data_IF_091373007184
#
_entry.id   IF_091373007184
#
_cell.length_a   1.000
_cell.length_b   1.000
_cell.length_c   1.000
_cell.angle_alpha   90.00
_cell.angle_beta   90.00
_cell.angle_gamma   90.00
#
_symmetry.space_group_name_H-M   'P 1'
#
loop_
_entity.id
_entity.type
_entity.pdbx_description
1 polymer ?
#
# COMPACT_ATOMS: atom_id res chain seq x y z
N UNK A 1 -6.09 11.55 -5.64
CA UNK A 1 -5.65 10.27 -5.65
C UNK A 1 -4.22 10.03 -5.07
N UNK A 2 -3.80 11.08 -4.41
CA UNK A 2 -2.17 10.65 -3.24
C UNK A 2 -2.88 10.12 -2.30
N UNK A 3 -3.99 10.86 -1.37
CA UNK A 3 -4.56 10.26 -0.14
C UNK A 3 -5.13 8.31 -0.26
N UNK A 4 -5.70 8.35 -1.65
CA UNK A 4 -6.14 6.76 -1.64
C UNK A 4 -4.24 5.63 -1.43
N UNK A 5 -3.65 6.44 -2.04
CA UNK A 5 -2.35 5.52 -2.00
C UNK A 5 -1.49 5.59 -1.02
N UNK A 6 -1.23 6.88 0.22
CA UNK A 6 -1.22 6.71 1.34
C UNK A 6 -2.15 5.81 2.66
N UNK A 7 -3.41 5.78 2.14
CA UNK A 7 -4.12 5.28 2.83
C UNK A 7 -3.80 3.25 2.56
N UNK A 8 -3.54 3.29 1.54
CA UNK A 8 -3.29 1.44 0.87
C UNK A 8 -1.71 1.47 1.52
N UNK A 9 -0.99 1.97 1.65
CA UNK A 9 0.38 2.28 2.29
C UNK A 9 0.43 2.07 3.50
N UNK A 10 -0.55 2.74 4.63
CA UNK A 10 -0.86 2.38 6.38
C UNK A 10 -1.79 1.29 6.24
N UNK A 11 -2.70 0.82 5.45
CA UNK A 11 -2.73 -0.57 5.84
C UNK A 11 -1.78 -1.75 5.83
N UNK A 12 -1.17 -1.52 4.33
CA UNK A 12 0.09 -2.69 4.13
C UNK A 12 1.13 -2.55 5.37
N UNK A 13 1.20 -1.38 6.02
CA UNK A 13 2.29 -1.11 7.48
C UNK A 13 1.96 -1.59 8.97
N UNK A 14 0.08 -1.49 9.08
CA UNK A 14 -0.85 -1.62 9.55
C UNK A 14 -0.78 -3.55 9.27
N UNK A 15 -1.09 -3.78 8.52
CA UNK A 15 -0.68 -5.64 8.22
C UNK A 15 0.56 -6.21 8.58
N UNK A 16 1.16 -5.86 7.66
CA UNK A 16 3.22 -5.84 8.12
C UNK A 16 3.19 -5.86 9.71
N UNK A 17 2.47 -4.94 10.89
CA UNK A 17 2.91 -4.66 11.76
C UNK A 17 2.18 -6.04 12.81
N UNK A 18 0.83 -6.23 12.44
CA UNK A 18 -0.01 -6.86 13.37
C UNK A 18 -0.52 -8.52 12.33
N UNK A 19 0.02 -8.96 11.51
CA UNK A 19 -0.19 -10.07 10.52
C UNK A 19 1.18 -10.26 10.03
N UNK A 20 1.99 -10.08 10.42
CA UNK A 20 3.41 -10.50 10.04
C UNK A 20 3.84 -11.65 8.68
N UNK A 21 2.82 -12.79 9.65
CA UNK A 21 2.87 -13.86 8.60
C UNK A 21 1.96 -14.00 7.37
N UNK A 22 1.21 -13.45 7.46
CA UNK A 22 -0.05 -13.25 6.24
C UNK A 22 -0.60 -12.38 5.53
N UNK A 23 0.22 -11.11 6.25
CA UNK A 23 0.34 -9.76 5.33
C UNK A 23 0.42 -9.83 3.63
N UNK A 24 1.38 -10.61 3.54
CA UNK A 24 1.49 -10.48 1.89
C UNK A 24 0.11 -11.22 1.15
N UNK A 25 -0.20 -11.93 1.56
CA UNK A 25 -1.96 -12.82 1.18
C UNK A 25 -2.72 -11.58 1.01
N UNK A 26 -3.02 -10.97 2.57
CA UNK A 26 -3.67 -10.36 2.98
C UNK A 26 -3.63 -8.95 2.12
N UNK A 27 -2.74 -8.33 1.57
CA UNK A 27 -2.32 -7.35 0.80
C UNK A 27 -2.74 -7.35 -0.26
N UNK A 28 -2.49 -8.76 -0.70
CA UNK A 28 -2.46 -8.86 -2.07
C UNK A 28 -4.02 -9.27 -3.00
N UNK A 29 -5.20 -9.82 -1.71
CA UNK A 29 -6.25 -9.90 -1.74
C UNK A 29 -7.19 -8.12 -1.75
N UNK A 30 -6.78 -7.15 -0.61
CA UNK A 30 -7.03 -6.19 -1.13
C UNK A 30 -6.85 -5.37 -2.51
N UNK A 31 -5.28 -5.56 -3.13
CA UNK A 31 -5.37 -5.06 -3.66
C UNK A 31 -5.84 -5.88 -5.45
N UNK A 32 -5.72 -6.82 -5.17
CA UNK A 32 -6.88 -7.23 -6.29
C UNK A 32 -8.10 -6.94 -6.41
N UNK A 33 -8.70 -6.86 -5.47
CA UNK A 33 -10.48 -5.98 -5.17
C UNK A 33 -9.96 -4.27 -5.59
N UNK A 34 -8.90 -3.59 -5.53
CA UNK A 34 -8.65 -2.19 -5.86
C UNK A 34 -8.43 -2.43 -7.32
N UNK A 35 -7.55 -3.25 -7.85
CA UNK A 35 -7.64 -3.29 -9.10
C UNK A 35 -8.92 -3.93 -9.94
N UNK A 36 -10.32 -4.07 -9.66
CA UNK A 36 -11.52 -3.59 -10.01
C UNK A 36 -12.11 -2.45 -10.57
N UNK A 37 -11.45 -1.60 -9.49
CA UNK A 37 -11.58 -0.02 -9.80
C UNK A 37 -11.03 0.62 -11.52
N UNK A 38 -12.12 1.66 -12.03
CA UNK A 38 -11.09 1.84 -13.17
C UNK A 38 -9.83 3.20 -12.86
N UNK A 39 -9.86 3.19 -11.74
CA UNK A 39 -8.41 4.21 -11.31
C UNK A 39 -7.51 3.54 -10.46
N UNK A 40 -6.82 2.46 -10.63
CA UNK A 40 -6.40 1.16 -10.00
C UNK A 40 -4.87 1.55 -10.22
N UNK A 41 -4.75 1.68 -11.49
CA UNK A 41 -3.43 2.14 -12.39
C UNK A 41 -2.83 3.35 -11.93
N UNK A 42 -3.59 4.46 -11.58
CA UNK A 42 -2.83 5.49 -11.15
C UNK A 42 -2.56 5.63 -9.61
N UNK A 43 -3.51 4.96 -9.03
CA UNK A 43 -3.08 4.79 -7.41
C UNK A 43 -1.89 3.66 -7.51
N UNK A 44 -1.70 3.16 -7.86
CA UNK A 44 -0.27 2.21 -7.99
C UNK A 44 0.51 2.69 -8.20
N UNK A 45 0.53 3.37 -9.11
CA UNK A 45 1.89 4.26 -9.72
C UNK A 45 1.97 4.94 -8.60
N UNK A 46 1.18 6.00 -8.07
CA UNK A 46 1.09 6.62 -6.71
C UNK A 46 2.35 6.15 -5.52
N UNK A 47 1.42 4.74 -5.28
CA UNK A 47 1.59 3.71 -4.25
C UNK A 47 3.29 3.55 -4.21
N UNK A 48 3.56 3.47 -5.18
CA UNK A 48 5.51 2.99 -5.37
C UNK A 48 6.24 4.40 -5.13
N UNK A 49 5.35 5.49 -5.53
CA UNK A 49 6.08 6.85 -5.20
C UNK A 49 5.92 7.22 -3.76
N UNK A 50 5.03 6.75 -3.30
CA UNK A 50 4.02 6.98 -1.76
C UNK A 50 5.23 6.14 -0.97
N UNK A 51 5.46 4.94 -1.32
CA UNK A 51 6.20 3.94 -0.59
C UNK A 51 8.12 4.07 -0.63
N UNK A 52 8.53 4.42 -1.88
CA UNK A 52 9.55 5.10 -2.07
C UNK A 52 9.92 6.24 -1.35
N UNK A 53 8.93 7.39 -0.98
CA UNK A 53 9.19 8.28 0.17
C UNK A 53 9.02 7.87 1.33
N UNK A 54 8.50 6.93 1.86
CA UNK A 54 7.99 5.99 2.99
C UNK A 54 9.21 5.93 3.56
N UNK A 55 10.34 4.74 2.91
CA UNK A 55 11.31 4.77 3.08
C UNK A 55 12.78 5.05 3.29
N UNK A 56 12.59 6.30 3.46
CA UNK A 56 13.89 7.06 3.59
C UNK A 56 13.33 7.92 5.06
N UNK A 57 12.51 7.37 5.70
CA UNK A 57 12.06 8.28 7.48
C UNK A 57 12.90 7.17 8.29
N UNK A 58 13.55 5.84 7.98
CA UNK A 58 13.90 5.03 8.62
C UNK A 58 15.26 5.17 9.23
N UNK A 59 15.59 6.36 8.98
CA UNK A 59 17.07 6.69 9.08
C UNK A 59 17.12 7.81 9.95
N UNK A 60 16.92 7.74 11.00
CA UNK A 60 17.57 8.74 12.51
C UNK A 60 16.80 8.29 13.85
#
# INVERSE_FOLDING_TARGET
FEDKAVDIHLLKQALEAKHFKNWKTLFREVLEGYSKSKSHKTVLERLKSVEKRGRYKKKH
#
